data_IF_548543320542
#
_entry.id   IF_548543320542
#
_cell.length_a   1.000
_cell.length_b   1.000
_cell.length_c   1.000
_cell.angle_alpha   90.00
_cell.angle_beta   90.00
_cell.angle_gamma   90.00
#
_symmetry.space_group_name_H-M   'P 1'
#
loop_
_entity.id
_entity.type
_entity.pdbx_description
1 polymer ?
#
# COMPACT_ATOMS: atom_id res chain seq x y z
N UNK A 1 -44.03 -43.62 48.81
CA UNK A 1 -44.99 -42.77 48.59
C UNK A 1 -44.95 -41.70 47.46
N UNK A 2 -45.06 -41.66 46.66
CA UNK A 2 -44.65 -41.13 45.19
C UNK A 2 -44.26 -39.58 45.33
N UNK A 3 -42.82 -39.36 44.92
CA UNK A 3 -42.52 -37.85 44.58
C UNK A 3 -43.00 -37.54 43.10
N UNK A 4 -44.25 -36.93 43.31
CA UNK A 4 -44.90 -36.29 41.74
C UNK A 4 -44.39 -34.79 41.58
N UNK A 5 -43.25 -35.09 41.28
CA UNK A 5 -43.01 -33.88 40.32
C UNK A 5 -44.17 -33.42 38.94
N UNK A 6 -45.13 -32.34 39.45
CA UNK A 6 -45.85 -31.65 38.71
C UNK A 6 -44.74 -30.61 38.14
N UNK A 7 -44.77 -31.02 36.68
CA UNK A 7 -44.41 -30.64 35.39
C UNK A 7 -45.20 -29.60 35.71
N UNK A 8 -44.89 -28.32 35.61
CA UNK A 8 -45.96 -27.03 34.97
C UNK A 8 -45.62 -26.91 33.85
N UNK A 9 -46.63 -27.29 33.26
CA UNK A 9 -47.05 -27.22 31.65
C UNK A 9 -47.82 -25.57 31.02
N UNK A 10 -46.66 -25.25 30.90
CA UNK A 10 -46.19 -23.57 31.00
C UNK A 10 -48.02 -23.65 29.53
N UNK A 11 -49.22 -23.11 30.04
CA UNK A 11 -50.08 -22.69 29.15
C UNK A 11 -49.73 -21.41 28.32
N UNK A 12 -49.34 -21.58 27.11
CA UNK A 12 -48.92 -20.61 26.60
C UNK A 12 -49.70 -19.77 26.10
N UNK A 13 -51.47 -19.84 26.45
CA UNK A 13 -52.42 -19.23 26.14
C UNK A 13 -52.65 -18.20 27.28
N UNK A 14 -52.35 -18.78 28.23
CA UNK A 14 -52.54 -17.61 29.70
C UNK A 14 -51.28 -17.01 29.25
N UNK A 15 -49.92 -16.78 29.16
CA UNK A 15 -48.66 -15.91 28.45
C UNK A 15 -49.20 -15.33 27.33
N UNK A 16 -49.83 -15.73 26.52
CA UNK A 16 -49.74 -15.11 25.17
C UNK A 16 -51.62 -13.69 25.67
N UNK A 17 -52.00 -14.09 25.96
CA UNK A 17 -53.58 -13.43 26.48
C UNK A 17 -53.84 -11.73 26.81
N UNK A 18 -52.61 -11.51 27.69
CA UNK A 18 -52.68 -10.08 28.07
C UNK A 18 -51.96 -9.40 26.84
N UNK A 19 -50.60 -9.38 25.86
CA UNK A 19 -50.10 -8.93 24.79
C UNK A 19 -51.18 -8.96 23.51
N UNK A 20 -52.06 -9.60 23.71
CA UNK A 20 -53.33 -9.61 22.82
C UNK A 20 -54.32 -8.61 23.22
N UNK A 21 -54.49 -8.55 24.31
CA UNK A 21 -55.03 -7.30 24.70
C UNK A 21 -55.14 -6.00 24.55
N UNK A 22 -53.80 -6.02 24.27
CA UNK A 22 -52.65 -4.47 24.18
C UNK A 22 -52.03 -4.50 23.32
N UNK A 23 -53.08 -5.31 22.40
CA UNK A 23 -51.99 -5.06 20.64
C UNK A 23 -51.69 -3.82 20.22
N UNK A 24 -52.79 -2.83 20.60
CA UNK A 24 -52.26 -1.15 19.74
C UNK A 24 -50.85 -0.58 20.29
N UNK A 25 -50.52 -1.27 21.52
CA UNK A 25 -49.27 -0.73 22.31
C UNK A 25 -48.37 -1.27 21.39
N UNK A 26 -48.29 -2.37 20.68
CA UNK A 26 -46.92 -3.51 20.18
C UNK A 26 -47.29 -2.89 18.59
N UNK A 27 -48.84 -3.03 18.18
CA UNK A 27 -48.60 -2.35 16.49
C UNK A 27 -48.13 -0.73 16.98
N UNK A 28 -48.09 0.14 17.66
CA UNK A 28 -47.42 1.28 17.82
C UNK A 28 -46.24 1.34 17.98
N UNK A 29 -45.65 0.18 18.82
CA UNK A 29 -44.29 0.53 18.67
C UNK A 29 -43.43 -0.27 17.76
N UNK A 30 -44.31 -1.35 16.81
CA UNK A 30 -43.75 -1.16 15.23
C UNK A 30 -43.79 -0.69 14.37
N UNK A 31 -44.61 0.39 14.37
CA UNK A 31 -44.81 1.19 13.56
C UNK A 31 -43.71 2.50 13.87
N UNK A 32 -43.34 2.66 15.04
CA UNK A 32 -41.93 3.46 15.52
C UNK A 32 -40.84 3.55 15.48
N UNK A 33 -40.69 1.74 15.51
CA UNK A 33 -39.28 1.11 15.32
C UNK A 33 -39.02 1.02 14.06
N UNK A 34 -40.38 0.60 12.64
CA UNK A 34 -40.31 1.25 11.48
C UNK A 34 -39.94 2.76 11.37
N UNK A 35 -40.14 3.64 11.73
CA UNK A 35 -40.22 4.83 11.70
C UNK A 35 -38.39 5.45 11.55
N UNK A 36 -37.94 4.82 13.02
CA UNK A 36 -36.84 5.14 13.65
C UNK A 36 -35.80 4.09 12.48
N UNK A 37 -35.60 3.04 11.73
CA UNK A 37 -35.36 2.27 10.87
C UNK A 37 -35.31 2.96 9.61
N UNK A 38 -36.39 3.53 8.62
CA UNK A 38 -36.32 4.43 8.18
C UNK A 38 -35.63 5.22 7.91
N UNK A 39 -35.49 6.00 9.44
CA UNK A 39 -34.99 7.44 9.70
C UNK A 39 -33.37 6.74 9.28
N UNK A 40 -32.95 6.08 10.29
CA UNK A 40 -31.55 5.56 10.59
C UNK A 40 -31.14 5.46 9.14
N UNK A 41 -31.63 4.17 8.05
CA UNK A 41 -31.17 4.12 6.65
C UNK A 41 -30.89 5.35 5.78
N UNK A 42 -31.47 5.98 6.41
CA UNK A 42 -31.58 7.63 5.37
C UNK A 42 -30.43 8.46 6.06
N UNK A 43 -30.13 8.30 6.89
CA UNK A 43 -29.31 8.64 7.64
C UNK A 43 -27.51 8.31 7.66
N UNK A 44 -27.53 7.23 7.44
CA UNK A 44 -26.25 6.30 7.20
C UNK A 44 -25.70 6.68 5.98
N UNK A 45 -24.19 7.24 5.71
CA UNK A 45 -23.74 7.21 4.43
C UNK A 45 -23.62 6.01 3.59
N UNK A 46 -23.71 5.58 2.27
CA UNK A 46 -23.40 4.20 1.92
C UNK A 46 -21.96 4.12 1.62
N UNK A 47 -21.57 2.51 2.81
CA UNK A 47 -20.32 2.32 2.18
C UNK A 47 -19.86 1.08 1.42
N UNK A 48 -18.95 1.05 0.70
CA UNK A 48 -18.55 0.09 -0.52
C UNK A 48 -17.48 -0.39 -0.37
N UNK A 49 -17.39 -1.65 -0.10
CA UNK A 49 -15.92 -2.42 -0.70
C UNK A 49 -15.54 -2.90 -1.31
N UNK A 50 -14.28 -2.15 -1.89
CA UNK A 50 -13.68 -2.63 -2.96
C UNK A 50 -12.57 -3.57 -2.82
N UNK A 51 -12.18 -4.56 -3.61
CA UNK A 51 -10.82 -5.57 -3.13
C UNK A 51 -10.12 -5.69 -4.35
N UNK A 52 -9.33 -6.44 -4.62
CA UNK A 52 -8.05 -6.59 -5.58
C UNK A 52 -7.46 -7.37 -5.01
N UNK A 53 -7.21 -7.98 -5.88
CA UNK A 53 -6.19 -9.53 -5.70
C UNK A 53 -4.75 -9.09 -6.69
N UNK A 54 -3.35 -9.54 -5.54
CA UNK A 54 -2.27 -9.60 -6.15
C UNK A 54 -1.75 -10.95 -6.46
N UNK A 55 -0.96 -11.47 -7.47
CA UNK A 55 -0.40 -13.17 -7.37
C UNK A 55 0.90 -12.17 -7.29
N UNK A 56 2.01 -13.01 -5.98
CA UNK A 56 3.16 -12.73 -6.08
C UNK A 56 3.94 -13.82 -6.70
N UNK A 57 4.71 -13.40 -7.79
CA UNK A 57 5.34 -14.64 -9.00
C UNK A 57 6.80 -15.32 -8.16
N UNK A 58 7.23 -14.59 -7.11
CA UNK A 58 8.94 -15.08 -6.58
C UNK A 58 8.30 -15.50 -5.25
N UNK A 59 7.27 -16.03 -5.09
CA UNK A 59 6.45 -16.51 -3.96
C UNK A 59 7.12 -18.19 -3.67
N UNK A 60 8.37 -18.18 -4.34
CA UNK A 60 8.53 -19.42 -3.87
C UNK A 60 9.01 -20.20 -2.35
N UNK A 61 8.36 -20.86 -1.71
CA UNK A 61 8.73 -21.81 -0.35
C UNK A 61 9.72 -22.40 -0.90
N UNK A 62 10.17 -21.97 -0.18
CA UNK A 62 11.83 -22.48 -0.98
C UNK A 62 11.92 -24.11 -0.64
N UNK A 63 11.70 -25.09 -1.54
CA UNK A 63 11.40 -26.62 -1.50
C UNK A 63 12.75 -27.17 -0.85
N UNK A 64 12.55 -27.81 0.17
CA UNK A 64 13.58 -28.98 0.59
C UNK A 64 14.16 -29.62 -0.57
N UNK A 65 13.91 -29.71 -1.60
CA UNK A 65 14.32 -30.12 -2.88
C UNK A 65 15.35 -29.80 -3.87
N UNK A 66 16.03 -28.51 -3.19
CA UNK A 66 17.31 -28.45 -3.82
C UNK A 66 18.55 -28.51 -3.03
N UNK A 67 19.38 -29.81 -2.55
CA UNK A 67 20.61 -30.21 -2.37
C UNK A 67 21.43 -29.40 -1.18
N UNK A 68 22.10 -30.48 -0.56
CA UNK A 68 22.86 -30.43 0.34
C UNK A 68 22.28 -29.83 1.69
N UNK A 69 21.65 -28.48 1.35
CA UNK A 69 20.91 -27.54 2.60
C UNK A 69 19.23 -27.95 3.39
N UNK A 70 18.81 -28.99 2.52
CA UNK A 70 17.88 -29.59 3.34
C UNK A 70 17.84 -31.07 4.05
N UNK A 71 19.04 -31.26 4.52
CA UNK A 71 19.15 -32.40 5.25
C UNK A 71 19.55 -31.38 6.72
N UNK A 72 20.60 -30.23 6.51
CA UNK A 72 20.84 -29.32 7.28
C UNK A 72 19.76 -28.61 8.29
N UNK A 73 18.53 -28.45 8.14
CA UNK A 73 17.62 -28.28 8.37
C UNK A 73 16.67 -29.18 9.03
N UNK A 74 16.71 -30.47 8.71
CA UNK A 74 16.10 -31.49 9.16
C UNK A 74 16.60 -31.71 10.65
N UNK A 75 18.22 -32.16 10.85
CA UNK A 75 18.99 -32.24 12.12
C UNK A 75 19.19 -31.82 13.39
N UNK A 76 18.71 -29.98 12.72
CA UNK A 76 17.94 -29.02 13.90
C UNK A 76 17.16 -28.68 13.82
N UNK A 77 16.47 -28.33 14.92
CA UNK A 77 14.82 -28.00 15.27
C UNK A 77 14.80 -26.31 14.69
N UNK A 78 15.77 -26.06 13.29
CA UNK A 78 15.44 -24.89 12.75
C UNK A 78 14.01 -24.53 11.85
N UNK A 79 13.55 -25.97 11.86
CA UNK A 79 12.03 -25.82 11.33
C UNK A 79 11.62 -24.35 11.23
N UNK A 80 11.63 -23.71 11.96
CA UNK A 80 10.74 -22.27 12.31
C UNK A 80 11.47 -21.11 11.51
N UNK A 81 12.98 -21.41 10.55
CA UNK A 81 13.38 -20.67 9.63
C UNK A 81 13.29 -20.39 7.99
N UNK A 82 12.02 -20.98 7.77
CA UNK A 82 11.81 -20.72 6.27
C UNK A 82 11.33 -19.46 6.47
N UNK A 83 11.83 -18.36 5.69
CA UNK A 83 11.39 -17.27 5.42
C UNK A 83 9.69 -17.47 5.02
N UNK A 84 8.72 -17.45 5.56
CA UNK A 84 7.50 -17.15 4.74
C UNK A 84 7.24 -15.93 3.78
N UNK A 85 7.75 -16.24 2.78
CA UNK A 85 7.62 -14.99 1.80
C UNK A 85 6.81 -14.37 1.50
N UNK A 86 5.20 -15.07 1.34
CA UNK A 86 4.35 -14.30 0.77
C UNK A 86 4.16 -13.60 2.33
N UNK A 87 4.07 -13.78 3.54
CA UNK A 87 3.76 -13.10 4.79
C UNK A 87 4.80 -12.07 4.91
N UNK A 88 5.54 -11.60 4.54
CA UNK A 88 6.94 -10.88 4.10
C UNK A 88 6.12 -9.74 3.57
N UNK A 89 5.58 -10.04 2.19
CA UNK A 89 4.96 -9.10 1.09
C UNK A 89 3.55 -8.63 1.72
N UNK A 90 2.78 -9.53 2.60
CA UNK A 90 1.82 -8.79 3.58
C UNK A 90 1.82 -7.50 4.07
N UNK A 91 2.80 -7.86 5.36
CA UNK A 91 3.67 -6.57 5.38
C UNK A 91 4.39 -5.47 5.26
N UNK A 92 4.39 -5.94 3.79
CA UNK A 92 5.05 -4.88 2.96
C UNK A 92 3.67 -4.13 2.65
N UNK A 93 2.84 -4.69 1.68
CA UNK A 93 1.70 -4.27 1.87
C UNK A 93 0.77 -3.00 3.29
N UNK A 94 1.40 -3.84 4.19
CA UNK A 94 0.52 -2.81 5.25
C UNK A 94 1.74 -2.35 5.91
N UNK A 95 2.72 -1.68 5.42
CA UNK A 95 3.94 -0.85 5.34
C UNK A 95 3.07 0.51 5.63
N UNK A 96 3.35 1.64 6.14
CA UNK A 96 3.36 3.09 6.28
C UNK A 96 3.69 3.47 5.18
N UNK A 97 5.13 3.05 4.76
CA UNK A 97 5.71 3.59 3.52
C UNK A 97 5.32 3.79 1.97
N UNK A 98 4.44 2.49 1.90
CA UNK A 98 3.47 2.30 0.71
C UNK A 98 1.73 3.38 0.90
N UNK A 99 1.78 3.18 1.90
CA UNK A 99 0.77 3.92 1.80
C UNK A 99 0.65 5.74 1.88
N UNK A 100 1.96 5.82 2.36
CA UNK A 100 2.22 7.28 2.43
C UNK A 100 2.12 7.47 1.28
N UNK A 101 3.09 7.11 -0.11
CA UNK A 101 3.47 6.98 -0.94
C UNK A 101 2.05 7.21 -2.03
N UNK A 102 1.37 6.79 -1.99
CA UNK A 102 -0.32 6.51 -2.40
C UNK A 102 -0.67 7.52 -1.99
N UNK A 103 -1.09 8.04 -0.62
CA UNK A 103 -1.67 9.56 -0.15
C UNK A 103 -0.87 10.37 -1.14
N UNK A 104 0.15 10.67 -1.04
CA UNK A 104 0.70 11.54 -1.55
C UNK A 104 0.90 11.91 -2.89
N UNK A 105 0.29 10.95 -3.78
CA UNK A 105 0.43 10.75 -5.64
C UNK A 105 -1.27 11.09 -5.34
N UNK A 106 -2.28 10.73 -4.22
CA UNK A 106 -3.46 10.74 -4.81
C UNK A 106 -4.05 12.27 -3.98
N UNK A 107 -3.05 12.78 -3.24
CA UNK A 107 -3.96 13.97 -2.11
C UNK A 107 -5.35 13.90 -1.41
N UNK A 108 -4.89 12.40 -0.69
CA UNK A 108 -5.66 12.03 -0.29
C UNK A 108 -6.22 12.65 1.42
N UNK A 109 -5.11 13.80 1.66
CA UNK A 109 -5.07 14.25 3.21
C UNK A 109 -6.56 15.47 3.42
N UNK A 110 -7.00 15.96 2.28
CA UNK A 110 -8.12 16.76 2.57
C UNK A 110 -9.35 16.29 1.72
N UNK A 111 -10.02 15.44 2.47
CA UNK A 111 -11.21 15.21 1.21
C UNK A 111 -12.28 16.05 1.70
N UNK A 112 -13.25 16.33 0.37
CA UNK A 112 -13.92 17.16 0.22
C UNK A 112 -15.32 16.84 0.34
N UNK A 113 -16.44 17.19 1.08
CA UNK A 113 -18.20 16.91 1.11
C UNK A 113 -19.04 17.92 0.79
N UNK A 114 -19.72 17.56 0.12
CA UNK A 114 -20.94 18.44 -0.24
C UNK A 114 -22.37 17.71 1.15
N UNK A 115 -22.47 18.60 1.57
CA UNK A 115 -23.57 19.19 2.82
C UNK A 115 -24.97 18.26 2.21
N UNK A 116 -25.35 17.66 2.42
CA UNK A 116 -26.91 16.83 2.40
C UNK A 116 -28.04 16.86 3.51
N UNK A 117 -29.01 17.05 3.51
CA UNK A 117 -30.17 16.88 4.48
C UNK A 117 -30.16 15.59 5.61
N UNK A 118 -29.67 15.00 4.50
CA UNK A 118 -29.38 13.36 5.61
C UNK A 118 -27.92 13.01 6.25
N UNK A 119 -26.87 13.15 5.11
CA UNK A 119 -25.60 12.35 5.00
C UNK A 119 -24.68 13.15 4.55
N UNK A 120 -23.51 13.46 5.09
CA UNK A 120 -22.47 14.33 4.05
C UNK A 120 -22.06 13.40 3.02
N UNK A 121 -22.00 13.73 1.75
CA UNK A 121 -21.73 13.48 0.25
C UNK A 121 -19.91 13.55 0.05
N UNK A 122 -19.14 13.02 0.26
CA UNK A 122 -17.73 12.61 -0.08
C UNK A 122 -17.95 12.96 -1.66
N UNK A 123 -17.00 14.04 -2.05
CA UNK A 123 -17.09 14.35 -3.72
C UNK A 123 -15.46 13.78 -3.44
N UNK A 124 -14.87 13.30 -4.75
CA UNK A 124 -13.25 12.81 -5.19
C UNK A 124 -13.57 12.43 -6.53
N UNK A 125 -12.34 13.02 -7.15
CA UNK A 125 -12.22 12.56 -8.76
C UNK A 125 -12.65 13.68 -9.55
N UNK A 126 -13.88 13.29 -10.20
CA UNK A 126 -14.90 14.43 -11.29
C UNK A 126 -15.94 14.98 -10.86
N UNK A 127 -15.91 14.21 -9.54
CA UNK A 127 -17.17 14.85 -9.00
C UNK A 127 -16.39 15.80 -7.64
N UNK A 128 -15.48 16.24 -7.50
CA UNK A 128 -14.93 17.05 -6.06
C UNK A 128 -14.46 18.57 -7.47
N UNK A 129 -15.16 19.65 -6.86
CA UNK A 129 -15.01 20.71 -7.20
C UNK A 129 -13.56 21.28 -7.16
N UNK A 130 -12.79 21.35 -5.82
CA UNK A 130 -11.99 22.05 -5.18
C UNK A 130 -10.86 21.21 -5.16
N UNK A 131 -9.66 21.37 -5.74
CA UNK A 131 -8.17 20.55 -5.52
C UNK A 131 -7.63 21.30 -4.02
N UNK A 132 -7.14 20.60 -3.03
CA UNK A 132 -6.89 21.21 -1.90
C UNK A 132 -5.30 20.55 -1.85
N UNK A 133 -4.11 21.66 -2.08
CA UNK A 133 -2.87 21.39 -1.94
C UNK A 133 -2.32 21.77 -0.27
N UNK A 134 -1.90 20.57 0.51
CA UNK A 134 -1.45 21.39 1.78
C UNK A 134 0.12 21.39 1.67
N UNK A 135 0.34 23.03 1.41
CA UNK A 135 1.74 23.47 0.85
C UNK A 135 3.18 23.02 2.51
N UNK A 136 2.81 23.15 3.74
CA UNK A 136 3.56 23.29 5.09
C UNK A 136 2.32 23.17 5.89
N UNK A 137 2.43 22.06 6.93
CA UNK A 137 1.76 21.58 8.20
C UNK A 137 2.55 22.41 8.99
N UNK A 138 1.66 22.93 10.00
CA UNK A 138 2.43 23.78 11.41
C UNK A 138 2.21 21.85 12.43
N UNK A 139 3.77 21.91 12.98
CA UNK A 139 3.83 20.69 14.09
C UNK A 139 3.16 20.67 15.02
N UNK A 140 3.08 21.99 15.55
CA UNK A 140 2.39 22.10 16.99
C UNK A 140 1.11 23.18 16.81
N UNK A 141 0.11 22.79 16.46
CA UNK A 141 -1.01 23.34 16.04
C UNK A 141 -2.31 22.54 16.66
N UNK A 142 -3.20 23.59 17.02
CA UNK A 142 -4.25 22.44 17.59
C UNK A 142 -5.16 22.21 15.89
N UNK A 143 -5.05 20.84 15.41
CA UNK A 143 -5.86 20.05 14.83
C UNK A 143 -7.35 20.51 14.49
N UNK A 144 -7.84 21.14 13.74
CA UNK A 144 -9.71 21.89 13.66
C UNK A 144 -10.59 20.63 14.05
N UNK A 145 -11.25 20.58 14.86
CA UNK A 145 -12.25 19.27 15.05
C UNK A 145 -13.82 19.74 14.75
N UNK A 146 -13.69 20.76 13.64
CA UNK A 146 -15.21 21.00 13.05
C UNK A 146 -14.35 21.37 11.28
N UNK A 147 -15.96 20.73 10.44
CA UNK A 147 -15.04 20.79 9.25
C UNK A 147 -15.25 22.54 8.58
N UNK A 148 -14.25 22.71 7.63
CA UNK A 148 -13.82 24.28 6.56
C UNK A 148 -15.11 24.69 5.84
N UNK A 149 -16.20 25.27 6.09
CA UNK A 149 -16.72 25.71 5.03
C UNK A 149 -16.17 26.06 3.45
N UNK A 150 -16.50 26.00 2.44
CA UNK A 150 -15.63 26.65 0.91
C UNK A 150 -17.13 27.22 0.75
N UNK A 151 -17.44 28.51 0.73
CA UNK A 151 -18.46 29.84 -0.12
C UNK A 151 -17.66 30.08 -1.32
N UNK A 152 -17.76 29.97 -2.77
CA UNK A 152 -17.19 30.76 -3.95
C UNK A 152 -18.49 31.69 -4.27
N UNK A 153 -17.63 33.03 -4.27
CA UNK A 153 -18.13 34.23 -4.55
C UNK A 153 -17.44 35.28 -5.76
N UNK A 154 -17.47 34.38 -7.43
CA UNK A 154 -16.66 34.69 -8.35
C UNK A 154 -15.46 34.59 -8.42
N UNK A 155 -14.44 34.85 -8.37
CA UNK A 155 -13.08 34.20 -8.09
C UNK A 155 -12.54 34.96 -6.96
N UNK A 156 -13.06 35.05 -5.73
CA UNK A 156 -13.14 34.85 -4.31
C UNK A 156 -13.86 33.50 -3.29
N UNK A 157 -13.08 33.19 -2.17
CA UNK A 157 -13.41 31.91 -1.75
C UNK A 157 -13.33 32.77 -0.62
N UNK A 158 -14.16 31.94 0.29
CA UNK A 158 -14.10 32.51 1.81
C UNK A 158 -14.60 31.07 2.45
N UNK A 159 -13.46 31.14 3.43
CA UNK A 159 -13.34 29.96 4.38
C UNK A 159 -13.79 30.51 5.77
N UNK A 160 -14.60 29.38 6.44
CA UNK A 160 -15.64 29.46 7.71
C UNK A 160 -15.77 28.44 8.29
N UNK A 161 -15.13 28.34 9.45
CA UNK A 161 -15.57 27.23 10.75
C UNK A 161 -16.22 27.33 11.62
N UNK A 162 -17.38 26.83 12.34
CA UNK A 162 -17.46 27.39 13.21
C UNK A 162 -16.34 27.09 14.59
N UNK A 163 -15.33 27.23 14.74
CA UNK A 163 -14.03 27.47 15.67
C UNK A 163 -13.03 28.98 15.87
N UNK A 164 -13.83 29.56 14.44
CA UNK A 164 -13.07 30.75 14.04
C UNK A 164 -14.07 31.94 13.98
N UNK A 165 -13.48 33.08 14.70
CA UNK A 165 -14.42 34.16 14.73
C UNK A 165 -14.43 34.58 13.46
N UNK A 166 -13.32 34.35 12.74
CA UNK A 166 -13.70 35.68 11.26
C UNK A 166 -13.44 34.36 10.41
N UNK A 167 -14.03 35.16 8.96
CA UNK A 167 -13.77 34.41 7.84
C UNK A 167 -12.66 34.93 6.92
N UNK A 168 -11.77 34.00 6.60
CA UNK A 168 -10.77 34.14 5.95
C UNK A 168 -10.94 33.90 4.38
N UNK A 169 -10.98 35.53 4.17
CA UNK A 169 -11.05 35.68 2.37
C UNK A 169 -10.00 35.21 1.52
N UNK A 170 -10.08 34.24 0.78
CA UNK A 170 -8.68 33.43 0.24
C UNK A 170 -9.39 34.16 -1.87
N UNK A 171 -8.36 33.86 -2.77
CA UNK A 171 -8.51 33.59 -4.22
C UNK A 171 -8.00 32.22 -4.51
N UNK A 172 -8.62 31.63 -5.60
CA UNK A 172 -8.26 29.85 -6.67
C UNK A 172 -6.29 30.24 -6.59
N UNK A 173 -6.08 29.53 -6.31
CA UNK A 173 -4.46 28.95 -6.47
C UNK A 173 -3.25 30.01 -5.87
N UNK A 174 -4.19 30.74 -4.41
CA UNK A 174 -3.34 31.69 -3.61
C UNK A 174 -2.95 30.73 -2.63
N UNK A 175 -1.71 30.68 -2.51
CA UNK A 175 -1.74 30.23 -0.75
C UNK A 175 -1.65 31.04 0.20
N UNK A 176 -2.92 30.05 1.36
CA UNK A 176 -3.25 30.71 2.72
C UNK A 176 -3.01 30.19 3.69
N UNK A 177 -2.61 30.88 4.68
CA UNK A 177 -2.17 30.55 5.80
C UNK A 177 -3.26 30.24 6.65
N UNK A 178 -3.34 29.03 7.39
CA UNK A 178 -4.18 28.62 7.95
C UNK A 178 -3.47 28.41 9.49
N UNK A 179 -4.81 28.34 10.98
CA UNK A 179 -3.88 28.27 12.14
C UNK A 179 -2.83 26.82 12.31
N UNK A 180 -3.73 25.92 11.35
CA UNK A 180 -2.65 24.54 11.12
C UNK A 180 -1.87 24.11 10.01
N UNK A 181 -2.20 24.93 9.31
CA UNK A 181 -1.35 24.45 7.70
C UNK A 181 -1.44 25.90 6.81
N UNK A 182 -0.55 25.46 5.77
CA UNK A 182 -0.66 26.56 4.46
C UNK A 182 -1.15 25.85 3.64
N UNK A 183 -2.20 26.14 2.94
CA UNK A 183 -2.91 25.41 1.97
C UNK A 183 -3.15 26.75 0.77
N UNK A 184 -3.39 25.59 -0.27
CA UNK A 184 -3.62 26.31 -1.95
C UNK A 184 -4.64 25.59 -2.41
N UNK A 185 -5.94 26.38 -2.55
CA UNK A 185 -7.15 25.74 -3.24
C UNK A 185 -7.43 26.15 -4.96
N UNK A 186 -6.96 25.40 -5.24
CA UNK A 186 -7.25 25.53 -7.17
C UNK A 186 -8.67 24.39 -7.31
N UNK A 187 -9.06 25.19 -8.61
CA UNK A 187 -10.41 24.39 -9.04
C UNK A 187 -10.18 23.34 -9.80
N UNK A 188 -11.26 22.41 -10.00
CA UNK A 188 -10.77 21.22 -10.74
C UNK A 188 -11.15 21.18 -12.25
N UNK A 189 -10.21 21.44 -13.48
CA UNK A 189 -10.85 21.39 -14.12
C UNK A 189 -11.43 20.31 -14.83
N UNK A 190 -11.75 19.39 -14.19
CA UNK A 190 -12.76 17.99 -14.71
C UNK A 190 -14.08 17.92 -13.99
N UNK A 191 -14.09 18.81 -13.31
CA UNK A 191 -15.32 19.02 -12.13
C UNK A 191 -16.54 18.41 -13.18
N UNK A 192 -17.41 17.49 -12.91
CA UNK A 192 -18.34 17.45 -13.38
C UNK A 192 -19.72 17.35 -11.91
N UNK A 193 -20.38 18.41 -12.18
CA UNK A 193 -22.20 18.47 -10.90
C UNK A 193 -22.48 17.27 -11.36
N UNK A 194 -22.76 16.47 -10.34
CA UNK A 194 -23.69 15.36 -9.66
C UNK A 194 -24.63 15.62 -9.84
N UNK A 195 -25.99 14.62 -11.12
CA UNK A 195 -27.23 15.26 -11.17
C UNK A 195 -27.97 15.15 -10.60
N UNK A 196 -27.78 14.48 -8.95
CA UNK A 196 -29.22 13.93 -8.52
C UNK A 196 -28.94 14.52 -6.90
N UNK A 197 -28.02 15.73 -6.81
CA UNK A 197 -26.98 15.74 -5.64
C UNK A 197 -27.24 17.41 -5.64
N UNK A 198 -27.57 18.18 -4.34
CA UNK A 198 -27.74 19.39 -3.71
C UNK A 198 -26.59 19.78 -3.32
N UNK A 199 -25.75 20.90 -4.51
CA UNK A 199 -24.71 21.25 -4.49
C UNK A 199 -24.15 22.50 -3.66
N UNK A 200 -24.82 22.92 -2.65
CA UNK A 200 -25.15 24.53 -2.54
C UNK A 200 -23.77 24.66 -1.32
N UNK A 201 -23.61 23.79 -0.39
CA UNK A 201 -22.49 23.92 0.57
C UNK A 201 -21.71 22.76 0.52
N UNK A 202 -19.93 23.32 0.00
CA UNK A 202 -19.41 22.04 0.43
C UNK A 202 -18.35 22.55 2.01
N UNK A 203 -17.86 21.81 2.18
CA UNK A 203 -16.85 21.90 3.23
C UNK A 203 -15.84 20.63 3.14
N UNK A 204 -14.24 20.58 3.29
CA UNK A 204 -13.78 19.99 3.68
C UNK A 204 -13.22 19.88 5.34
N UNK A 205 -12.68 18.57 5.70
CA UNK A 205 -12.01 18.06 7.47
C UNK A 205 -10.58 18.34 6.71
N UNK A 206 -10.03 18.75 7.68
CA UNK A 206 -8.40 18.32 7.56
C UNK A 206 -8.23 17.54 9.09
N UNK A 207 -7.01 16.89 8.69
CA UNK A 207 -5.91 15.85 9.67
C UNK A 207 -4.60 16.37 9.37
N UNK A 208 -3.50 16.49 10.48
CA UNK A 208 -2.48 16.17 9.95
C UNK A 208 -2.18 14.61 8.80
N UNK A 209 -1.01 14.59 8.20
CA UNK A 209 -0.66 13.86 6.76
C UNK A 209 -0.43 12.43 7.56
N UNK A 210 0.71 12.31 9.43
CA UNK A 210 0.58 11.59 9.90
C UNK A 210 -0.60 10.67 10.41
N UNK A 211 -1.39 10.95 11.06
CA UNK A 211 -2.76 10.63 11.33
C UNK A 211 -3.62 9.72 10.09
N UNK A 212 -3.77 10.70 8.91
CA UNK A 212 -4.23 10.53 7.74
C UNK A 212 -3.41 8.70 7.46
N UNK A 213 -2.32 9.13 7.18
CA UNK A 213 -1.94 7.64 6.94
C UNK A 213 -1.84 6.36 7.87
N UNK A 214 -2.08 6.66 9.07
CA UNK A 214 -2.70 6.02 10.22
C UNK A 214 -4.42 5.43 9.60
N UNK A 215 -4.89 5.86 9.16
CA UNK A 215 -6.60 5.71 9.25
C UNK A 215 -6.27 5.30 8.44
N UNK A 216 -5.66 5.36 6.76
CA UNK A 216 -5.77 4.60 6.13
C UNK A 216 -5.06 3.19 6.06
N UNK A 217 -4.29 2.82 6.69
CA UNK A 217 -3.28 2.14 6.88
C UNK A 217 -4.33 0.87 8.13
N UNK A 218 -4.83 1.30 8.93
CA UNK A 218 -6.18 0.57 10.02
C UNK A 218 -7.64 0.23 8.82
N UNK A 219 -7.88 1.41 7.71
CA UNK A 219 -8.68 0.54 7.09
C UNK A 219 -8.11 0.05 5.83
N UNK A 220 -7.08 -0.53 5.64
CA UNK A 220 -6.62 -1.39 4.78
C UNK A 220 -6.31 -2.66 5.30
N UNK A 221 -6.98 -3.43 4.76
CA UNK A 221 -7.46 -5.26 5.39
C UNK A 221 -6.60 -6.39 4.18
N UNK A 222 -5.42 -6.68 4.41
CA UNK A 222 -4.42 -7.24 3.54
C UNK A 222 -4.72 -8.97 4.02
N UNK A 223 -5.40 -10.08 3.20
CA UNK A 223 -5.29 -11.41 3.86
C UNK A 223 -4.40 -12.16 2.88
N UNK A 224 -3.87 -13.51 2.91
CA UNK A 224 -4.01 -14.67 2.22
C UNK A 224 -5.10 -14.80 1.77
N UNK A 225 -5.28 -15.48 0.18
CA UNK A 225 -6.32 -15.64 -0.43
C UNK A 225 -6.20 -17.18 0.41
N UNK A 226 -5.03 -18.24 0.54
CA UNK A 226 -5.19 -19.50 0.88
C UNK A 226 -3.74 -19.50 2.29
N UNK A 227 -3.69 -20.27 3.20
CA UNK A 227 -2.72 -20.24 4.17
C UNK A 227 -0.89 -20.58 3.53
N UNK A 228 -1.60 -21.25 2.25
CA UNK A 228 -0.24 -21.69 1.54
C UNK A 228 -0.21 -20.62 -0.10
N UNK A 229 -1.12 -19.63 -0.08
CA UNK A 229 -1.35 -19.29 -1.35
C UNK A 229 -0.12 -17.76 -1.90
N UNK A 230 -0.28 -17.87 -3.21
CA UNK A 230 0.98 -16.97 -3.16
C UNK A 230 -0.36 -15.15 -3.84
N UNK A 231 -1.17 -15.50 -3.29
CA UNK A 231 -2.42 -14.59 -3.91
C UNK A 231 -2.51 -14.02 -2.81
N UNK A 232 -2.37 -12.66 -2.41
CA UNK A 232 -3.24 -11.52 -1.32
C UNK A 232 -4.09 -11.03 -1.78
N UNK A 233 -5.13 -10.92 -1.46
CA UNK A 233 -6.17 -9.99 -1.24
C UNK A 233 -5.76 -8.95 -0.49
N UNK A 234 -6.57 -7.56 -1.10
CA UNK A 234 -6.83 -6.41 -0.46
C UNK A 234 -7.56 -5.80 -0.93
N UNK A 235 -8.17 -5.10 0.36
CA UNK A 235 -9.62 -4.79 0.52
C UNK A 235 -10.05 -3.43 1.33
N UNK A 236 -10.50 -2.50 0.97
CA UNK A 236 -11.14 -1.24 1.79
C UNK A 236 -12.56 -0.73 1.80
N UNK A 237 -13.16 -0.43 2.82
CA UNK A 237 -14.50 0.11 2.83
C UNK A 237 -14.14 1.33 3.13
N UNK A 238 -14.67 2.32 1.68
CA UNK A 238 -15.23 3.64 1.90
C UNK A 238 -16.58 3.89 0.97
N UNK A 239 -16.98 5.41 1.71
CA UNK A 239 -18.24 5.56 0.60
C UNK A 239 -17.99 6.00 -0.65
N UNK A 240 -16.77 6.69 -1.35
CA UNK A 240 -16.21 6.68 -2.41
C UNK A 240 -15.99 5.52 -3.08
N UNK A 241 -16.64 5.13 -4.24
CA UNK A 241 -16.18 4.02 -5.29
C UNK A 241 -14.84 4.22 -5.91
N UNK A 242 -14.53 5.70 -6.07
CA UNK A 242 -13.23 6.04 -7.26
C UNK A 242 -12.08 6.25 -6.45
N UNK A 243 -12.58 6.59 -5.29
CA UNK A 243 -11.20 6.63 -4.03
C UNK A 243 -10.85 5.40 -3.99
N UNK A 244 -11.79 4.67 -3.49
CA UNK A 244 -11.22 2.96 -2.88
C UNK A 244 -10.53 2.31 -4.29
N UNK A 245 -11.33 2.72 -5.39
CA UNK A 245 -10.30 1.56 -6.54
C UNK A 245 -9.11 2.73 -6.93
N UNK A 246 -8.66 3.99 -6.42
CA UNK A 246 -7.52 4.74 -6.92
C UNK A 246 -6.30 4.36 -5.71
N UNK A 247 -7.13 4.13 -4.48
CA UNK A 247 -6.35 3.98 -3.37
C UNK A 247 -5.56 2.29 -3.47
N UNK A 248 -6.10 1.70 -3.97
CA UNK A 248 -5.71 -0.23 -4.37
C UNK A 248 -5.24 -0.36 -5.59
N UNK A 249 -5.67 0.51 -6.57
CA UNK A 249 -4.67 0.63 -7.90
C UNK A 249 -3.43 1.42 -7.34
N UNK A 250 -3.52 2.18 -6.82
CA UNK A 250 -2.22 2.92 -5.92
C UNK A 250 -1.02 2.00 -5.13
N UNK A 251 -1.76 1.46 -4.52
CA UNK A 251 -0.92 0.22 -3.69
C UNK A 251 -0.41 -0.62 -4.22
N UNK A 252 -1.07 -1.14 -5.22
CA UNK A 252 -0.47 -2.05 -5.73
C UNK A 252 0.41 -1.37 -7.06
N UNK A 253 0.53 -0.44 -7.82
CA UNK A 253 1.57 0.31 -8.73
C UNK A 253 2.62 0.57 -7.53
N UNK A 254 2.64 1.24 -6.15
CA UNK A 254 4.03 1.45 -5.24
C UNK A 254 4.57 0.53 -4.60
N UNK A 255 3.76 -0.45 -4.69
CA UNK A 255 4.05 -2.47 -4.60
C UNK A 255 5.01 -2.72 -5.28
N UNK A 256 4.64 -2.26 -7.00
CA UNK A 256 5.79 -2.81 -8.06
C UNK A 256 6.96 -2.08 -8.13
N UNK A 257 6.97 -0.76 -7.89
CA UNK A 257 8.16 0.24 -8.01
C UNK A 257 9.28 -0.17 -6.90
N UNK A 258 8.47 -0.43 -4.98
CA UNK A 258 9.36 -1.08 -4.44
C UNK A 258 9.99 -2.00 -4.63
N UNK A 259 8.86 -3.22 -4.84
CA UNK A 259 9.60 -4.50 -5.67
C UNK A 259 10.69 -4.52 -6.86
N UNK A 260 10.68 -4.06 -7.58
CA UNK A 260 11.31 -3.46 -9.15
C UNK A 260 12.46 -2.62 -7.98
N UNK A 261 12.35 -2.08 -7.29
CA UNK A 261 13.92 -1.18 -6.83
C UNK A 261 14.45 -2.38 -6.05
N UNK A 262 13.97 -3.11 -5.28
CA UNK A 262 14.58 -3.87 -3.94
C UNK A 262 15.19 -4.87 -4.92
N UNK A 263 14.80 -5.46 -6.01
CA UNK A 263 15.53 -6.33 -6.83
C UNK A 263 16.30 -5.97 -7.89
N UNK A 264 16.50 -4.19 -8.27
CA UNK A 264 17.78 -4.05 -8.42
C UNK A 264 18.54 -3.90 -7.52
N UNK A 265 18.78 -3.37 -6.31
CA UNK A 265 19.70 -3.22 -4.94
C UNK A 265 20.16 -4.65 -4.73
N UNK A 266 19.51 -5.88 -4.62
CA UNK A 266 20.06 -7.03 -4.75
C UNK A 266 20.83 -7.55 -5.80
N UNK A 267 20.25 -7.20 -6.89
CA UNK A 267 21.31 -7.41 -8.02
C UNK A 267 22.40 -6.59 -8.47
N UNK A 268 22.46 -5.35 -7.62
CA UNK A 268 23.70 -4.82 -7.63
C UNK A 268 24.52 -4.99 -6.41
N UNK A 269 23.99 -5.56 -5.51
CA UNK A 269 25.04 -5.77 -4.27
C UNK A 269 25.80 -7.05 -4.63
N UNK A 270 25.25 -7.99 -6.00
CA UNK A 270 25.66 -9.26 -6.04
C UNK A 270 26.54 -9.06 -7.23
N UNK A 271 26.40 -8.57 -7.69
CA UNK A 271 27.55 -7.55 -9.25
C UNK A 271 28.24 -6.68 -8.51
N UNK A 272 28.47 -5.63 -7.55
CA UNK A 272 29.67 -5.43 -6.60
C UNK A 272 30.35 -6.72 -6.10
N UNK A 273 29.76 -7.96 -5.41
CA UNK A 273 30.38 -8.69 -4.85
C UNK A 273 31.32 -9.65 -5.78
N UNK A 274 30.77 -9.83 -6.60
CA UNK A 274 31.28 -10.58 -7.50
C UNK A 274 32.51 -9.98 -8.74
N UNK A 275 32.48 -8.55 -8.92
CA UNK A 275 33.46 -7.56 -9.22
C UNK A 275 34.66 -7.55 -8.30
N UNK A 276 34.50 -7.46 -6.87
CA UNK A 276 34.83 -7.64 -5.97
C UNK A 276 36.23 -9.28 -6.01
N UNK A 277 35.33 -10.21 -6.05
CA UNK A 277 35.95 -11.62 -6.21
C UNK A 277 36.93 -11.52 -7.63
N UNK A 278 36.49 -11.02 -8.91
CA UNK A 278 37.04 -11.07 -9.47
C UNK A 278 38.82 -10.12 -9.32
N UNK A 279 38.65 -8.92 -9.12
CA UNK A 279 39.95 -8.25 -9.09
C UNK A 279 40.52 -8.84 -7.50
N UNK A 280 39.83 -9.12 -6.64
CA UNK A 280 41.04 -10.31 -6.04
C UNK A 280 41.35 -11.33 -6.35
N UNK A 281 41.01 -12.19 -7.71
CA UNK A 281 41.63 -13.61 -7.45
C UNK A 281 42.94 -12.74 -9.07
N UNK A 282 42.04 -12.15 -9.58
CA UNK A 282 43.47 -11.44 -10.15
C UNK A 282 44.56 -10.79 -9.90
N UNK A 283 44.39 -10.50 -8.60
CA UNK A 283 45.76 -9.69 -8.00
C UNK A 283 46.30 -11.10 -7.44
N UNK A 284 45.87 -12.39 -7.13
CA UNK A 284 45.93 -13.41 -6.60
C UNK A 284 46.91 -14.23 -7.72
N UNK A 285 46.40 -14.24 -8.80
CA UNK A 285 46.68 -14.72 -9.86
C UNK A 285 47.93 -13.92 -10.57
N UNK A 286 48.19 -12.93 -10.51
CA UNK A 286 49.42 -12.29 -10.85
C UNK A 286 50.86 -12.41 -9.47
N UNK A 287 50.65 -12.55 -8.36
CA UNK A 287 51.15 -12.79 -7.44
C UNK A 287 51.94 -14.23 -7.22
N UNK A 288 50.90 -14.85 -7.96
CA UNK A 288 51.38 -16.33 -7.86
C UNK A 288 52.15 -16.69 -9.04
N UNK A 289 51.65 -16.22 -10.11
CA UNK A 289 52.42 -16.07 -11.38
C UNK A 289 54.43 -15.13 -11.56
N UNK A 290 54.12 -14.55 -10.57
CA UNK A 290 55.04 -13.98 -10.59
C UNK A 290 56.37 -14.68 -9.06
N UNK A 291 55.68 -15.17 -8.66
CA UNK A 291 56.11 -16.15 -7.92
C UNK A 291 56.43 -17.46 -8.66
N UNK A 292 56.05 -17.34 -9.41
CA UNK A 292 56.55 -18.92 -10.26
C UNK A 292 57.36 -18.61 -10.91
N UNK A 293 57.61 -17.04 -11.81
CA UNK A 293 58.89 -17.05 -12.47
C UNK A 293 60.10 -17.12 -11.61
N UNK A 294 59.82 -15.98 -10.83
CA UNK A 294 61.00 -15.71 -9.59
C UNK A 294 62.02 -16.96 -8.97
N UNK A 295 60.42 -18.21 -8.51
CA UNK A 295 61.14 -19.45 -8.54
C UNK A 295 61.89 -20.31 -9.87
N UNK A 296 61.50 -20.45 -10.85
CA UNK A 296 61.80 -20.41 -12.25
C UNK A 296 63.35 -20.25 -12.56
N UNK A 297 63.54 -18.76 -12.32
CA UNK A 297 64.62 -17.96 -12.70
C UNK A 297 65.46 -18.18 -11.83
N UNK A 298 65.63 -18.35 -10.57
CA UNK A 298 66.47 -18.31 -9.37
C UNK A 298 66.84 -20.06 -9.77
N UNK A 299 66.08 -21.24 -9.88
CA UNK A 299 66.47 -22.45 -10.03
C UNK A 299 67.33 -22.48 -11.59
N UNK A 300 67.38 -21.53 -12.32
CA UNK A 300 68.27 -21.87 -13.79
C UNK A 300 67.07 -23.27 -14.65
N UNK A 301 65.70 -23.32 -14.46
CA UNK A 301 65.00 -23.83 -14.75
C UNK A 301 64.67 -23.94 -16.14
N UNK A 302 64.52 -22.69 -17.03
CA UNK A 302 64.09 -22.35 -18.11
C UNK A 302 65.15 -21.42 -18.88
N UNK A 303 64.93 -21.30 -20.07
CA UNK A 303 65.65 -20.99 -21.09
C UNK A 303 64.20 -19.88 -21.77
N UNK A 304 64.22 -18.82 -21.10
CA UNK A 304 63.10 -17.63 -21.26
C UNK A 304 63.68 -17.20 -23.05
N UNK A 305 64.52 -17.41 -24.00
CA UNK A 305 64.54 -17.08 -25.06
C UNK A 305 63.80 -18.16 -25.77
N UNK A 306 63.88 -19.23 -25.52
CA UNK A 306 63.01 -20.32 -26.10
C UNK A 306 61.82 -20.85 -25.61
N UNK A 307 61.59 -19.89 -24.59
CA UNK A 307 60.65 -20.86 -24.31
C UNK A 307 59.30 -19.30 -24.94
N UNK A 308 59.72 -18.05 -24.93
CA UNK A 308 59.29 -16.90 -25.66
C UNK A 308 59.06 -17.02 -27.30
N UNK A 309 59.94 -17.96 -27.80
CA UNK A 309 60.05 -18.10 -29.17
C UNK A 309 58.77 -19.20 -29.54
N UNK A 310 59.02 -19.70 -28.81
CA UNK A 310 57.53 -20.38 -28.92
C UNK A 310 56.22 -20.67 -29.22
N UNK A 311 56.02 -19.41 -27.81
CA UNK A 311 55.03 -19.23 -26.83
C UNK A 311 54.17 -18.36 -28.41
N UNK A 312 55.40 -17.08 -29.54
CA UNK A 312 55.02 -16.39 -30.02
C UNK A 312 54.64 -17.50 -31.52
N UNK A 313 55.17 -18.64 -31.72
CA UNK A 313 54.90 -19.14 -32.86
C UNK A 313 53.58 -19.71 -32.34
N UNK A 314 53.25 -20.33 -31.50
CA UNK A 314 52.32 -20.85 -30.95
C UNK A 314 50.78 -19.88 -31.28
N UNK A 315 51.16 -18.85 -31.16
CA UNK A 315 49.97 -17.37 -30.81
C UNK A 315 49.37 -17.27 -32.41
N UNK A 316 50.69 -17.20 -33.52
CA UNK A 316 50.74 -16.86 -34.99
C UNK A 316 50.21 -18.26 -35.58
N UNK A 317 50.14 -19.57 -35.23
CA UNK A 317 49.55 -20.73 -35.30
C UNK A 317 47.73 -21.01 -35.01
N UNK A 318 47.94 -19.96 -33.69
CA UNK A 318 46.31 -20.39 -33.17
C UNK A 318 45.83 -18.93 -33.90
N UNK A 319 46.22 -18.33 -34.32
CA UNK A 319 45.52 -16.91 -35.32
C UNK A 319 45.77 -17.25 -36.21
N UNK A 320 46.29 -18.28 -37.38
CA UNK A 320 45.60 -18.79 -38.31
C UNK A 320 45.30 -20.00 -38.38
N UNK A 321 44.52 -20.49 -37.41
CA UNK A 321 43.56 -21.81 -37.42
C UNK A 321 42.22 -20.60 -37.22
N UNK A 322 41.99 -19.85 -35.97
CA UNK A 322 40.75 -19.02 -36.13
C UNK A 322 40.62 -18.42 -37.27
N UNK A 323 41.18 -17.80 -38.09
CA UNK A 323 41.06 -17.26 -39.81
C UNK A 323 40.82 -18.37 -40.70
N UNK A 324 40.91 -19.62 -40.64
CA UNK A 324 41.29 -20.57 -41.49
C UNK A 324 39.29 -21.32 -40.82
N UNK A 325 38.54 -21.34 -39.47
CA UNK A 325 38.00 -21.63 -38.84
C UNK A 325 36.61 -20.75 -39.80
N UNK A 326 37.33 -18.87 -39.18
CA UNK A 326 36.66 -17.99 -40.06
C UNK A 326 35.95 -18.18 -41.55
N UNK A 327 37.21 -19.06 -42.29
CA UNK A 327 36.92 -18.96 -43.85
C UNK A 327 36.23 -20.30 -44.27
N UNK A 328 35.65 -21.05 -43.63
CA UNK A 328 35.10 -22.67 -43.42
C UNK A 328 33.48 -22.40 -42.72
N UNK A 329 33.13 -21.06 -42.92
CA UNK A 329 31.88 -20.80 -42.06
C UNK A 329 31.07 -19.69 -43.16
#
# INVERSE_FOLDING_TARGET
MDKKYLKEETNVKELIAPYLKNWKYFVGSGILMFILAVLYIKSTPPVYKAQTSVLIKDAKKMSVASGDIGVLQSLGGLSGMGTNSIENEVGVFQSKAIVEDVLREHNFQTPVYAKQTFYNLELYGVTNPYIIHIIQEKEDAELPQKPIFIKSKGEGIILSSDEWKDEIKTSFNKTTILPFATIMIGKNPMYKAPKKVNLTEFFFSYNNFDNTVNDFQEALAVDLLDKDGTIISLSVDFENKAKAKDFLNGLVRQYNVYAINDKNIESKKTKDFIDRRIALISNELGDVETQKEGYKASNNIVDLPTEAKINLQLKEQSKAQILELGTQL
#
